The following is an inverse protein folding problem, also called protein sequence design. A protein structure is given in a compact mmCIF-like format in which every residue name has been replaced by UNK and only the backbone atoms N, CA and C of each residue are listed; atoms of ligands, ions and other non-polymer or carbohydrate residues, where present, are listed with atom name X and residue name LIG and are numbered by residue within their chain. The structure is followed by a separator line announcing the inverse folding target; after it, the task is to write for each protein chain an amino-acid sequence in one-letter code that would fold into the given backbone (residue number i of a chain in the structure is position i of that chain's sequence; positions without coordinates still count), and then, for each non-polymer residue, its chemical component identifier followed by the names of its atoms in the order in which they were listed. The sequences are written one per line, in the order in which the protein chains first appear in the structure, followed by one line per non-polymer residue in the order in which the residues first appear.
data_IF_762280736324
#
_entry.id   IF_762280736324
#
_cell.length_a   1.000
_cell.length_b   1.000
_cell.length_c   1.000
_cell.angle_alpha   90.00
_cell.angle_beta   90.00
_cell.angle_gamma   90.00
#
_symmetry.space_group_name_H-M   'P 1'
#
loop_
_entity.id
_entity.type
_entity.pdbx_description
1 polymer ?
#
# COMPACT_ATOMS: atom_id res chain seq x y z
N UNK A 1 -10.38 21.90 -25.63
CA UNK A 1 -10.20 20.53 -25.23
C UNK A 1 -11.05 19.63 -24.21
N UNK A 2 -11.92 18.54 -24.74
CA UNK A 2 -12.70 17.77 -23.78
C UNK A 2 -11.89 18.03 -22.20
N UNK A 3 -12.23 18.37 -21.44
CA UNK A 3 -11.68 17.98 -19.98
C UNK A 3 -12.44 16.74 -19.61
N UNK A 4 -11.30 15.43 -19.22
CA UNK A 4 -11.41 14.74 -19.09
C UNK A 4 -11.99 15.02 -16.80
N UNK A 5 -12.90 14.29 -16.42
CA UNK A 5 -13.22 14.58 -15.08
C UNK A 5 -13.82 12.70 -14.51
N UNK A 6 -12.27 12.16 -15.25
CA UNK A 6 -12.45 10.55 -14.85
C UNK A 6 -11.55 10.40 -13.39
N UNK A 7 -12.12 9.59 -13.02
CA UNK A 7 -11.00 9.52 -11.46
C UNK A 7 -10.46 7.43 -11.92
N UNK A 8 -9.10 7.78 -11.93
CA UNK A 8 -8.58 5.72 -12.09
C UNK A 8 -8.10 5.43 -10.72
N UNK A 9 -8.32 4.94 -10.11
CA UNK A 9 -7.37 4.06 -8.88
C UNK A 9 -7.05 2.84 -8.96
N UNK A 10 -5.54 2.88 -8.71
CA UNK A 10 -4.35 1.97 -8.84
C UNK A 10 -3.91 1.35 -7.88
N UNK A 11 -4.19 -0.30 -8.08
CA UNK A 11 -3.92 -1.04 -7.38
C UNK A 11 -2.24 -1.36 -6.97
N UNK A 12 -2.09 -2.21 -6.46
CA UNK A 12 -0.39 -2.01 -5.80
C UNK A 12 0.55 -2.78 -6.83
N UNK A 13 1.60 -1.40 -6.83
CA UNK A 13 2.52 -2.43 -7.90
C UNK A 13 3.75 -3.06 -8.18
N UNK A 14 4.47 -3.06 -6.80
CA UNK A 14 5.40 -3.77 -6.54
C UNK A 14 6.65 -3.55 -7.61
N UNK A 15 6.92 -2.45 -7.75
CA UNK A 15 8.20 -1.97 -8.76
C UNK A 15 8.04 -2.76 -10.04
N UNK A 16 7.03 -2.98 -11.09
CA UNK A 16 6.55 -3.37 -12.12
C UNK A 16 6.27 -2.52 -13.06
N UNK A 17 7.13 -1.16 -13.50
CA UNK A 17 7.01 -0.12 -13.82
C UNK A 17 6.86 -0.51 -15.67
N UNK A 18 7.22 -2.06 -15.65
CA UNK A 18 6.23 -1.91 -17.24
C UNK A 18 5.21 -2.24 -17.71
N UNK A 19 4.48 -3.04 -16.50
CA UNK A 19 3.09 -2.87 -16.43
C UNK A 19 2.36 -2.07 -16.07
N UNK A 20 3.09 -1.03 -15.46
CA UNK A 20 2.51 0.54 -14.80
C UNK A 20 1.83 1.60 -15.82
N UNK A 21 3.25 1.61 -17.09
CA UNK A 21 3.11 2.03 -17.99
C UNK A 21 2.32 1.87 -19.12
N UNK A 22 1.87 0.49 -19.26
CA UNK A 22 1.06 0.18 -20.07
C UNK A 22 -0.46 -0.07 -19.49
N UNK A 23 -0.43 -0.18 -18.55
CA UNK A 23 -1.45 0.50 -17.74
C UNK A 23 -2.30 1.67 -18.02
N UNK A 24 -1.38 2.79 -17.67
CA UNK A 24 -1.85 4.00 -17.79
C UNK A 24 -2.09 4.50 -19.14
N UNK A 25 -0.78 3.85 -20.35
CA UNK A 25 -1.26 4.12 -21.75
C UNK A 25 -2.37 3.14 -22.29
N UNK A 26 -2.75 2.19 -21.81
CA UNK A 26 -4.52 1.87 -21.76
C UNK A 26 -5.75 2.63 -21.47
N UNK A 27 -5.18 3.37 -20.44
CA UNK A 27 -6.43 4.26 -19.92
C UNK A 27 -6.53 5.42 -20.76
N UNK A 28 -5.61 5.73 -21.77
CA UNK A 28 -5.35 7.07 -22.53
C UNK A 28 -5.94 7.92 -21.58
N UNK A 29 -5.61 8.34 -20.63
CA UNK A 29 -5.86 9.67 -19.70
C UNK A 29 -6.13 10.97 -20.66
N UNK A 30 -6.62 11.68 -20.21
CA UNK A 30 -7.21 13.29 -20.86
C UNK A 30 -6.80 14.43 -20.00
N UNK A 31 -6.39 15.56 -20.40
CA UNK A 31 -6.54 16.89 -19.54
C UNK A 31 -8.03 17.13 -18.25
N UNK A 32 -7.19 16.51 -17.15
CA UNK A 32 -8.78 16.78 -16.11
C UNK A 32 -8.87 15.42 -15.16
N UNK A 33 -8.37 14.39 -16.24
CA UNK A 33 -8.68 13.49 -15.10
C UNK A 33 -7.55 13.21 -13.91
N UNK A 34 -7.85 12.02 -13.26
CA UNK A 34 -6.76 12.53 -11.62
C UNK A 34 -7.09 10.62 -11.36
N UNK A 35 -5.55 10.45 -10.84
CA UNK A 35 -5.19 9.46 -10.28
C UNK A 35 -4.92 8.68 -8.68
N UNK A 36 -5.74 7.61 -8.60
CA UNK A 36 -5.36 7.82 -7.08
C UNK A 36 -5.06 6.11 -6.99
N UNK A 37 -3.40 6.48 -6.37
CA UNK A 37 -2.49 4.95 -6.17
C UNK A 37 -2.49 4.65 -4.34
N UNK A 38 -3.07 3.29 -4.46
CA UNK A 38 -3.52 2.78 -3.26
C UNK A 38 -2.03 2.47 -2.28
N UNK A 39 -0.83 2.36 -2.52
CA UNK A 39 0.15 2.31 -2.09
C UNK A 39 1.03 1.29 -2.74
N UNK A 40 1.78 0.67 -2.10
CA UNK A 40 3.09 -0.58 -2.39
C UNK A 40 3.54 -0.05 -3.67
N UNK A 41 4.06 0.65 -4.07
CA UNK A 41 5.06 1.44 -5.54
C UNK A 41 6.49 0.47 -5.39
N UNK A 42 6.47 0.08 -4.55
CA UNK A 42 7.77 -0.20 -3.86
C UNK A 42 7.91 -1.99 -3.99
N UNK A 43 9.15 -2.49 -3.86
CA UNK A 43 9.34 -3.65 -3.90
C UNK A 43 9.13 -5.09 -4.29
N UNK A 44 9.27 -6.23 -4.13
CA UNK A 44 8.80 -7.47 -5.04
C UNK A 44 9.47 -7.63 -6.49
N UNK A 45 9.00 -6.51 -7.30
CA UNK A 45 8.98 -6.45 -8.83
C UNK A 45 10.23 -5.26 -9.08
N UNK A 46 10.80 -6.08 -10.28
CA UNK A 46 12.08 -5.38 -10.88
C UNK A 46 13.06 -3.97 -10.92
N UNK A 47 12.09 -2.79 -10.97
CA UNK A 47 12.22 -1.83 -10.47
C UNK A 47 11.40 -0.54 -9.97
N UNK A 48 11.56 -0.82 -8.17
CA UNK A 48 10.89 0.24 -8.03
C UNK A 48 11.47 1.53 -8.26
N UNK A 49 12.46 1.99 -8.35
CA UNK A 49 13.37 3.20 -8.84
C UNK A 49 12.47 3.38 -9.65
N UNK A 50 12.69 2.77 -11.09
CA UNK A 50 11.43 3.42 -12.10
C UNK A 50 10.15 3.70 -12.21
N UNK A 51 9.48 3.13 -11.12
CA UNK A 51 8.04 3.28 -10.57
C UNK A 51 7.94 4.73 -10.11
N UNK A 52 9.08 4.78 -9.00
CA UNK A 52 9.04 6.14 -8.06
C UNK A 52 9.59 7.19 -9.19
N UNK A 53 10.45 7.05 -10.59
CA UNK A 53 10.63 8.37 -11.27
C UNK A 53 9.41 8.78 -12.29
N UNK A 54 8.63 7.69 -12.42
CA UNK A 54 7.68 7.90 -13.58
C UNK A 54 6.46 8.29 -12.41
N UNK A 55 5.86 8.01 -11.22
CA UNK A 55 4.78 8.92 -10.83
C UNK A 55 5.31 9.65 -10.90
N UNK A 56 6.84 10.65 -9.94
CA UNK A 56 7.05 12.02 -9.66
C UNK A 56 6.64 12.74 -11.39
N UNK A 57 6.93 12.14 -12.11
CA UNK A 57 6.61 12.77 -13.44
C UNK A 57 5.37 12.98 -13.94
N UNK A 58 4.64 11.56 -13.84
CA UNK A 58 2.50 11.75 -13.65
C UNK A 58 1.96 12.90 -12.89
N UNK A 59 2.80 13.31 -11.89
CA UNK A 59 1.97 13.84 -11.02
C UNK A 59 2.01 15.34 -11.14
N UNK A 60 3.42 15.78 -12.31
CA UNK A 60 3.34 16.89 -13.01
C UNK A 60 2.19 17.53 -13.80
N UNK A 61 1.58 16.22 -14.74
CA UNK A 61 1.06 16.12 -15.83
C UNK A 61 -0.71 16.17 -15.19
N UNK A 62 -0.83 15.43 -13.98
CA UNK A 62 -2.10 15.02 -13.53
C UNK A 62 -2.49 15.06 -12.30
N UNK A 63 -3.60 15.23 -11.46
CA UNK A 63 -3.73 15.49 -10.50
C UNK A 63 -3.97 13.89 -9.32
N UNK A 64 -2.98 13.65 -9.05
CA UNK A 64 -2.32 12.52 -8.42
C UNK A 64 -2.37 12.56 -6.79
N UNK A 65 -3.17 11.49 -6.10
CA UNK A 65 -2.79 11.07 -4.54
C UNK A 65 -2.02 10.04 -4.52
N UNK A 66 -1.05 10.00 -3.88
CA UNK A 66 -0.31 8.56 -3.41
C UNK A 66 -0.63 8.36 -2.03
N UNK A 67 -1.18 7.13 -1.77
CA UNK A 67 -1.13 6.42 -0.59
C UNK A 67 -0.02 5.40 -0.29
N UNK A 68 0.19 5.91 1.01
CA UNK A 68 1.46 5.04 1.62
C UNK A 68 0.83 3.68 1.93
N UNK A 69 1.61 2.46 1.70
CA UNK A 69 1.78 1.33 1.79
C UNK A 69 2.47 0.49 2.92
N UNK A 70 2.22 -0.22 3.20
CA UNK A 70 3.29 -1.08 4.08
C UNK A 70 4.80 -0.83 3.54
N UNK A 71 4.97 -1.12 2.49
CA UNK A 71 5.97 -1.49 1.73
C UNK A 71 7.34 -0.02 1.81
N UNK A 72 6.59 0.77 1.42
CA UNK A 72 7.04 2.39 1.14
C UNK A 72 6.89 2.88 2.74
N UNK A 73 6.22 1.90 4.08
CA UNK A 73 6.94 2.48 5.19
C UNK A 73 7.95 1.27 5.58
N UNK A 74 8.01 0.25 5.26
CA UNK A 74 9.41 -0.64 5.50
C UNK A 74 10.36 0.27 4.82
N UNK A 75 10.45 0.77 3.92
CA UNK A 75 11.50 1.51 3.40
C UNK A 75 11.88 2.50 3.81
N UNK A 76 11.05 3.80 3.92
CA UNK A 76 11.51 4.75 4.69
C UNK A 76 11.59 3.90 6.23
N UNK A 77 11.23 3.18 7.07
CA UNK A 77 12.06 2.67 8.26
C UNK A 77 13.97 2.30 7.98
N UNK A 78 14.19 1.88 6.90
CA UNK A 78 15.00 1.52 6.11
C UNK A 78 15.81 2.60 5.93
N UNK A 79 15.57 3.68 5.73
CA UNK A 79 16.11 5.26 5.45
C UNK A 79 16.14 5.74 6.56
N UNK A 80 15.34 5.54 7.48
CA UNK A 80 15.39 6.33 9.14
C UNK A 80 15.90 5.57 9.94
N UNK A 81 16.98 4.56 9.56
CA UNK A 81 16.98 3.45 10.71
C UNK A 81 17.85 4.03 11.78
N UNK A 82 17.79 3.59 13.00
CA UNK A 82 18.10 4.07 14.16
C UNK A 82 19.81 3.72 14.34
N UNK A 83 19.77 4.73 15.30
CA UNK A 83 21.42 4.38 15.05
C UNK A 83 22.27 3.30 15.60
N UNK A 84 21.31 2.83 16.62
CA UNK A 84 21.29 1.33 17.68
C UNK A 84 21.65 0.05 16.39
N UNK A 85 22.86 -0.62 16.37
CA UNK A 85 23.08 -1.57 15.15
C UNK A 85 22.07 -2.78 15.28
N UNK A 86 21.86 -2.92 16.14
CA UNK A 86 20.99 -4.20 16.39
C UNK A 86 19.83 -4.37 16.20
N UNK A 87 19.13 -2.86 16.35
CA UNK A 87 17.75 -2.73 16.05
C UNK A 87 17.19 -2.14 14.66
N UNK A 88 18.53 -1.76 14.01
CA UNK A 88 19.13 -0.94 12.54
C UNK A 88 18.81 -2.72 11.53
N UNK A 89 20.07 -3.26 11.90
CA UNK A 89 20.30 -4.95 11.43
C UNK A 89 18.58 -5.57 11.33
N UNK A 90 17.94 -5.20 12.59
CA UNK A 90 16.31 -6.46 12.38
C UNK A 90 15.47 -5.63 11.55
N UNK A 91 15.83 -4.26 11.16
CA UNK A 91 14.38 -3.79 10.48
C UNK A 91 14.81 -3.85 8.81
N UNK A 92 16.22 -3.90 8.96
CA UNK A 92 16.49 -4.15 7.31
C UNK A 92 16.39 -5.43 6.82
N UNK A 93 17.00 -6.55 7.56
CA UNK A 93 16.50 -8.01 7.39
C UNK A 93 14.84 -7.88 7.07
N UNK A 94 14.41 -7.61 8.44
CA UNK A 94 13.03 -7.56 7.92
C UNK A 94 12.40 -7.31 6.77
N UNK A 95 12.37 -5.39 6.03
CA UNK A 95 12.53 -5.14 4.79
C UNK A 95 13.02 -6.09 3.81
N UNK A 96 14.49 -6.45 3.66
CA UNK A 96 15.16 -7.21 2.53
C UNK A 96 14.28 -8.51 2.57
N UNK A 97 13.83 -9.15 3.78
CA UNK A 97 13.47 -10.44 3.32
C UNK A 97 12.13 -10.13 2.92
N UNK A 98 10.92 -9.54 2.86
CA UNK A 98 9.46 -9.05 2.60
C UNK A 98 9.77 -7.97 1.06
N UNK A 99 11.01 -8.52 0.43
CA UNK A 99 10.72 -8.24 -1.18
C UNK A 99 11.99 -6.96 -1.16
N UNK A 100 12.69 -6.28 -0.07
CA UNK A 100 13.34 -4.93 0.09
C UNK A 100 14.23 -4.89 -0.82
N UNK A 101 15.22 -5.94 -0.95
CA UNK A 101 15.65 -6.41 -2.14
C UNK A 101 15.99 -5.97 -3.36
N UNK A 102 14.72 -6.24 -4.05
CA UNK A 102 14.80 -5.77 -5.39
C UNK A 102 14.84 -4.17 -5.13
N UNK A 103 13.91 -3.65 -4.44
CA UNK A 103 14.62 -2.43 -4.48
C UNK A 103 15.67 -1.69 -4.40
N UNK A 104 16.89 -1.86 -3.63
CA UNK A 104 18.00 -2.13 -3.58
C UNK A 104 18.25 -2.47 -4.56
N UNK A 105 17.94 -3.75 -5.41
CA UNK A 105 18.66 -3.91 -6.31
C UNK A 105 18.48 -2.88 -7.82
N UNK A 106 17.09 -2.45 -7.76
CA UNK A 106 17.10 -1.30 -8.87
C UNK A 106 17.39 0.32 -8.62
N UNK A 107 18.23 0.41 -7.35
CA UNK A 107 18.60 1.86 -7.39
C UNK A 107 20.23 1.42 -7.60
N UNK A 108 20.74 0.21 -7.65
CA UNK A 108 22.07 -0.40 -7.72
C UNK A 108 22.80 -0.04 -6.76
N UNK A 109 21.72 -0.32 -5.31
CA UNK A 109 22.82 -0.15 -4.22
C UNK A 109 23.19 -1.54 -3.71
N UNK A 110 24.22 -1.64 -3.07
CA UNK A 110 24.87 -2.89 -2.55
C UNK A 110 24.08 -3.65 -1.28
N UNK A 111 23.94 -2.62 -0.29
CA UNK A 111 22.90 -2.45 1.10
C UNK A 111 22.29 -1.67 0.91
N UNK A 112 21.61 -1.07 2.67
CA UNK A 112 20.70 -0.64 3.29
C UNK A 112 21.57 0.90 3.13
N UNK A 113 22.84 1.18 3.70
CA UNK A 113 23.87 1.68 4.00
C UNK A 113 24.38 2.24 2.82
N UNK A 114 24.95 1.79 1.54
CA UNK A 114 24.92 2.60 -0.03
C UNK A 114 23.09 2.82 -0.15
N UNK A 115 22.42 2.46 0.15
CA UNK A 115 21.06 2.79 -0.47
C UNK A 115 20.70 4.33 0.03
N UNK A 116 20.76 4.72 1.49
CA UNK A 116 20.83 5.73 2.57
C UNK A 116 21.44 6.68 2.22
N UNK A 117 22.65 5.98 1.62
CA UNK A 117 23.26 7.26 1.28
C UNK A 117 23.54 7.54 -0.35
N UNK A 118 22.55 6.86 -1.40
CA UNK A 118 22.64 7.48 -2.06
C UNK A 118 21.41 7.70 -2.57
N UNK A 119 19.99 7.62 -2.07
CA UNK A 119 18.69 7.56 -2.63
C UNK A 119 18.45 9.31 -3.03
N UNK A 120 17.82 9.09 -4.52
CA UNK A 120 17.43 10.39 -4.78
C UNK A 120 16.64 11.25 -4.06
N UNK A 121 16.89 12.24 -3.34
CA UNK A 121 16.49 13.62 -2.47
C UNK A 121 14.91 13.64 -3.07
N UNK A 122 14.74 13.88 -4.29
CA UNK A 122 13.24 13.94 -5.07
C UNK A 122 12.35 12.33 -4.54
N UNK A 123 13.51 11.47 -4.81
CA UNK A 123 12.42 9.96 -4.25
C UNK A 123 12.15 10.02 -3.28
N UNK A 124 12.91 10.24 -1.74
CA UNK A 124 12.98 10.10 -0.76
C UNK A 124 11.67 11.34 -0.07
N UNK A 125 11.50 12.67 -0.71
CA UNK A 125 10.42 13.59 -0.65
C UNK A 125 9.33 13.46 -1.09
N UNK A 126 9.08 12.42 -2.50
CA UNK A 126 7.86 11.62 -2.59
C UNK A 126 7.59 10.66 -1.65
N UNK A 127 8.10 9.98 -1.35
CA UNK A 127 8.18 8.57 -0.06
C UNK A 127 7.78 9.76 1.08
N UNK A 128 8.05 10.29 2.13
CA UNK A 128 7.90 11.08 2.57
C UNK A 128 6.41 11.70 2.68
N UNK A 129 6.16 12.82 1.27
CA UNK A 129 4.82 13.09 1.14
C UNK A 129 3.46 12.22 0.72
N UNK A 130 3.57 10.42 0.58
CA UNK A 130 2.70 9.77 0.75
C UNK A 130 1.53 10.08 1.55
N UNK A 131 0.33 10.21 1.59
CA UNK A 131 -0.37 10.28 2.55
C UNK A 131 -1.11 8.97 3.28
N UNK A 132 -1.67 8.80 4.26
CA UNK A 132 -2.13 7.80 4.98
C UNK A 132 -3.33 6.89 4.15
N UNK A 133 -4.54 8.01 3.82
CA UNK A 133 -5.70 7.63 3.07
C UNK A 133 -6.12 8.72 2.75
N UNK A 134 -7.30 8.77 1.81
CA UNK A 134 -7.39 10.14 1.19
C UNK A 134 -9.25 9.82 1.09
N UNK A 135 -10.13 10.35 1.00
CA UNK A 135 -11.33 10.66 1.52
C UNK A 135 -12.18 11.53 0.62
N UNK A 136 -13.36 11.70 0.39
CA UNK A 136 -14.34 11.72 -0.69
C UNK A 136 -15.08 12.09 -0.08
N UNK A 137 -16.70 12.65 -0.74
CA UNK A 137 -17.62 12.86 -0.23
C UNK A 137 -18.43 11.28 -0.24
N UNK A 138 -18.48 10.32 -0.94
CA UNK A 138 -18.86 9.31 -1.46
C UNK A 138 -17.51 8.17 -1.25
N UNK A 139 -16.16 8.23 -1.19
CA UNK A 139 -15.31 7.16 -1.08
C UNK A 139 -14.20 7.64 -0.50
N UNK A 140 -13.95 6.07 0.31
CA UNK A 140 -12.82 5.99 1.09
C UNK A 140 -11.09 5.83 0.17
N UNK A 141 -10.49 6.29 -0.33
CA UNK A 141 -9.13 5.11 -0.19
C UNK A 141 -8.29 4.99 0.31
N UNK A 142 -7.78 3.80 0.82
CA UNK A 142 -7.02 3.37 1.76
C UNK A 142 -6.11 2.24 1.27
N UNK A 143 -5.12 2.47 1.75
CA UNK A 143 -3.74 0.65 1.66
C UNK A 143 -4.86 -0.37 1.76
N UNK A 144 -5.08 -0.53 2.89
CA UNK A 144 -5.60 -1.90 3.28
C UNK A 144 -7.19 -1.80 4.25
N UNK A 145 -7.16 -1.29 5.18
CA UNK A 145 -8.34 -1.34 5.80
C UNK A 145 -8.74 -0.13 6.25
N UNK A 146 -10.50 0.35 6.59
CA UNK A 146 -10.72 1.43 6.68
C UNK A 146 -11.33 0.89 8.50
N UNK A 147 -11.99 1.88 9.57
CA UNK A 147 -12.70 1.74 10.55
C UNK A 147 -14.07 2.34 10.67
N UNK A 148 -14.94 2.44 10.14
CA UNK A 148 -15.97 3.36 9.85
C UNK A 148 -16.49 3.73 11.02
N UNK A 149 -16.16 3.48 12.57
CA UNK A 149 -16.78 3.96 13.77
C UNK A 149 -15.21 5.21 13.64
N UNK A 150 -14.32 5.20 13.19
CA UNK A 150 -13.12 6.62 13.71
C UNK A 150 -13.29 7.09 12.75
N UNK A 151 -12.67 8.26 12.99
CA UNK A 151 -12.18 9.65 12.22
C UNK A 151 -11.06 9.43 12.12
N UNK A 152 -10.56 9.99 10.62
CA UNK A 152 -9.34 10.11 9.64
C UNK A 152 -8.02 10.40 11.19
N UNK A 153 -8.43 10.68 12.01
CA UNK A 153 -7.21 11.08 13.02
C UNK A 153 -7.12 10.31 14.18
N UNK A 154 -8.17 9.34 14.54
CA UNK A 154 -8.69 8.11 15.33
C UNK A 154 -8.20 6.61 14.30
N UNK A 155 -8.25 6.71 13.34
CA UNK A 155 -7.52 5.32 13.00
C UNK A 155 -6.40 4.72 12.91
N UNK A 156 -6.14 3.30 13.34
CA UNK A 156 -5.17 2.87 13.68
C UNK A 156 -4.30 2.64 12.30
N UNK A 157 -2.51 3.05 12.56
CA UNK A 157 -1.57 2.53 12.03
C UNK A 157 -1.97 1.18 11.11
N UNK A 158 -1.93 0.06 12.33
CA UNK A 158 -2.47 -1.63 11.75
C UNK A 158 -3.65 -1.73 11.17
N UNK A 159 -4.72 -0.82 11.15
CA UNK A 159 -5.78 -0.72 10.20
C UNK A 159 -5.87 -0.35 8.85
N UNK A 160 -5.02 0.58 8.41
CA UNK A 160 -4.93 1.06 7.45
C UNK A 160 -3.51 0.63 6.45
N UNK A 161 -3.02 0.02 7.62
CA UNK A 161 -1.85 -0.36 6.42
C UNK A 161 -1.42 -2.21 6.21
N UNK A 162 -1.94 -2.70 7.27
CA UNK A 162 -1.68 -4.14 7.16
C UNK A 162 -3.05 -4.98 7.52
N UNK A 163 -4.40 -4.62 7.67
CA UNK A 163 -5.62 -5.25 7.91
C UNK A 163 -5.67 -5.69 6.79
N UNK A 164 -5.98 -7.47 6.59
CA UNK A 164 -6.19 -8.20 5.34
C UNK A 164 -7.62 -7.66 5.25
N UNK A 165 -8.33 -7.97 3.68
CA UNK A 165 -9.70 -8.29 3.41
C UNK A 165 -10.53 -9.36 4.18
N UNK A 166 -9.67 -9.98 4.30
CA UNK A 166 -10.62 -11.23 5.36
C UNK A 166 -10.89 -10.71 6.84
N UNK A 167 -9.90 -10.19 7.15
CA UNK A 167 -10.46 -9.24 8.76
C UNK A 167 -11.13 -8.12 8.90
N UNK A 168 -11.63 -7.57 8.08
CA UNK A 168 -12.08 -6.45 7.33
C UNK A 168 -13.45 -6.48 7.15
N UNK A 169 -14.24 -5.68 8.48
CA UNK A 169 -16.09 -5.95 8.41
C UNK A 169 -16.66 -5.31 7.61
N UNK A 170 -17.53 -5.37 6.39
CA UNK A 170 -18.11 -3.50 5.84
C UNK A 170 -19.35 -3.82 6.93
N UNK A 171 -19.07 -2.34 6.59
CA UNK A 171 -20.13 -1.45 7.25
C UNK A 171 -21.69 -0.63 6.24
N UNK A 172 -22.97 -1.37 6.31
CA UNK A 172 -23.69 -1.14 5.67
C UNK A 172 -24.58 0.11 6.23
N UNK A 173 -23.84 0.59 7.34
CA UNK A 173 -24.27 2.06 7.77
C UNK A 173 -23.80 3.41 7.23
N UNK A 174 -22.33 2.63 6.87
CA UNK A 174 -21.22 3.74 6.29
C UNK A 174 -21.26 4.46 5.03
N UNK A 175 -22.07 5.60 4.70
CA UNK A 175 -22.70 6.00 3.66
C UNK A 175 -21.18 5.77 2.06
N UNK A 176 -20.23 5.35 2.17
CA UNK A 176 -19.16 5.66 1.22
C UNK A 176 -18.62 4.01 0.70
N UNK A 177 -18.35 4.10 -0.02
CA UNK A 177 -16.80 3.06 -0.42
C UNK A 177 -15.86 3.02 0.07
N UNK A 178 -15.11 1.91 0.08
CA UNK A 178 -13.98 1.74 0.93
C UNK A 178 -12.95 1.13 -0.62
N UNK A 179 -12.04 1.58 -1.20
CA UNK A 179 -11.45 0.99 -2.33
C UNK A 179 -10.02 1.03 -1.16
N UNK A 180 -9.46 -0.57 -1.67
CA UNK A 180 -8.11 -0.80 -0.88
C UNK A 180 -7.08 -1.53 -1.98
N UNK A 181 -6.23 -2.00 -1.44
CA UNK A 181 -5.33 -2.95 -2.16
C UNK A 181 -4.65 -4.05 -1.03
N UNK A 182 -3.26 -4.31 -0.82
CA UNK A 182 -2.66 -4.62 0.25
C UNK A 182 -3.05 -6.68 0.38
N UNK A 183 -4.39 -6.74 0.25
CA UNK A 183 -4.96 -8.22 0.17
C UNK A 183 -4.52 -8.60 -1.44
N UNK A 184 -3.59 -9.52 -2.08
CA UNK A 184 -3.72 -10.11 -3.09
C UNK A 184 -4.85 -10.66 -3.83
N UNK A 185 -5.98 -10.19 -4.28
CA UNK A 185 -6.38 -10.88 -4.87
C UNK A 185 -6.05 -12.09 -5.75
N UNK A 186 -6.95 -13.65 -5.51
CA UNK A 186 -6.66 -14.68 -6.00
C UNK A 186 -7.29 -14.33 -8.00
N UNK A 187 -6.65 -15.12 -8.84
CA UNK A 187 -7.08 -15.45 -10.31
C UNK A 187 -6.90 -14.06 -10.54
N UNK A 188 -6.65 -12.90 -10.30
CA UNK A 188 -6.59 -11.73 -11.11
C UNK A 188 -7.50 -10.68 -11.33
N UNK A 189 -8.33 -10.89 -10.34
CA UNK A 189 -9.84 -10.25 -10.61
C UNK A 189 -9.87 -9.57 -8.92
N UNK A 190 -10.80 -8.35 -9.26
CA UNK A 190 -10.75 -7.64 -8.16
C UNK A 190 -11.63 -8.01 -7.04
N UNK A 191 -11.67 -7.78 -5.73
CA UNK A 191 -12.97 -8.68 -4.70
C UNK A 191 -13.64 -7.35 -3.78
N UNK A 192 -15.09 -7.81 -3.84
CA UNK A 192 -15.89 -7.38 -2.79
C UNK A 192 -16.23 -7.51 -1.79
N UNK A 193 -16.41 -6.95 -0.54
CA UNK A 193 -16.62 -7.56 0.62
C UNK A 193 -17.91 -6.33 1.04
N UNK A 194 -19.31 -6.59 1.07
CA UNK A 194 -20.32 -5.42 1.49
C UNK A 194 -19.76 -4.05 0.62
N UNK A 195 -19.63 -2.98 1.09
CA UNK A 195 -19.09 -1.70 1.33
C UNK A 195 -17.60 -1.24 0.71
N UNK A 196 -16.37 -2.36 1.09
CA UNK A 196 -15.05 -2.51 0.41
C UNK A 196 -14.90 -3.45 -0.79
N UNK A 197 -14.11 -2.84 -1.42
CA UNK A 197 -13.14 -3.09 -2.56
C UNK A 197 -12.22 -3.50 -2.98
N UNK A 198 -11.57 -4.35 -3.30
CA UNK A 198 -10.11 -4.17 -2.72
C UNK A 198 -9.48 -4.96 -4.27
N UNK A 199 -8.73 -4.13 -5.06
CA UNK A 199 -8.58 -4.11 -6.45
C UNK A 199 -6.80 -4.56 -6.60
N UNK A 200 -6.45 -5.25 -5.71
CA UNK A 200 -4.53 -5.45 -5.46
C UNK A 200 -4.70 -6.51 -5.93
N UNK A 201 -4.09 -7.04 -7.67
CA UNK A 201 -4.20 -8.00 -8.18
C UNK A 201 -2.95 -8.59 -9.09
N UNK A 202 -1.30 -8.19 -8.25
CA UNK A 202 -0.19 -7.75 -9.31
C UNK A 202 0.77 -9.17 -8.61
N UNK A 203 0.34 -9.59 -7.63
CA UNK A 203 0.97 -11.03 -7.12
C UNK A 203 0.07 -12.01 -8.14
N UNK A 204 -1.12 -11.99 -8.71
CA UNK A 204 -1.18 -12.82 -9.68
C UNK A 204 -0.94 -12.21 -11.17
N UNK A 205 -0.52 -11.90 -11.02
CA UNK A 205 0.24 -11.32 -12.79
C UNK A 205 -0.44 -9.97 -13.73
N UNK A 206 -1.59 -9.41 -12.65
CA UNK A 206 -2.11 -8.37 -12.94
C UNK A 206 -2.17 -6.95 -12.58
N UNK A 207 -1.95 -5.72 -12.84
CA UNK A 207 -1.99 -4.50 -12.14
C UNK A 207 -3.31 -4.04 -12.78
N UNK A 208 -4.24 -3.76 -12.01
CA UNK A 208 -5.64 -2.89 -12.02
C UNK A 208 -5.61 -1.65 -12.19
N UNK A 209 -6.05 -1.05 -12.61
CA UNK A 209 -7.02 0.33 -12.68
C UNK A 209 -8.48 0.22 -12.58
N UNK A 210 -9.02 0.94 -11.38
CA UNK A 210 -10.99 0.98 -11.29
C UNK A 210 -11.39 2.91 -12.03
N UNK A 211 -11.96 2.97 -13.30
CA UNK A 211 -12.44 3.98 -13.60
C UNK A 211 -13.65 4.21 -13.10
N UNK A 212 -13.82 5.04 -11.38
CA UNK A 212 -14.85 5.22 -10.88
C UNK A 212 -15.78 5.77 -11.70
N UNK A 213 -15.30 6.76 -12.77
CA UNK A 213 -16.60 7.35 -13.50
C UNK A 213 -17.39 6.34 -14.24
N UNK A 214 -16.63 5.34 -15.20
CA UNK A 214 -17.19 4.60 -16.03
C UNK A 214 -17.82 3.54 -15.19
N UNK A 215 -17.45 3.02 -13.90
CA UNK A 215 -17.85 1.62 -13.40
C UNK A 215 -16.71 0.00 -13.62
N UNK A 216 -15.83 0.37 -14.39
CA UNK A 216 -14.89 -0.45 -14.84
C UNK A 216 -13.47 -0.58 -14.30
N UNK A 217 -12.92 -1.62 -14.71
CA UNK A 217 -11.78 -2.33 -14.63
C UNK A 217 -10.91 -2.15 -15.47
N UNK A 218 -9.96 -1.49 -15.58
CA UNK A 218 -8.81 -2.03 -16.74
C UNK A 218 -7.63 -2.72 -16.19
N UNK A 219 -6.78 -3.37 -16.75
CA UNK A 219 -5.52 -4.23 -16.05
C UNK A 219 -4.73 -4.60 -17.49
N UNK A 220 -3.41 -4.40 -16.74
CA UNK A 220 -2.50 -4.87 -17.71
C UNK A 220 -1.75 -6.11 -16.84
N UNK A 221 -1.04 -7.16 -17.95
CA UNK A 221 -0.66 -7.93 -17.17
C UNK A 221 1.08 -8.35 -17.52
N UNK A 222 1.59 -8.89 -16.72
CA UNK A 222 3.09 -9.19 -16.48
C UNK A 222 3.54 -9.96 -17.68
N UNK A 223 2.45 -10.16 -18.24
CA UNK A 223 2.41 -10.65 -19.75
C UNK A 223 2.96 -9.99 -21.15
N UNK A 224 1.91 -8.92 -20.81
CA UNK A 224 2.08 -7.97 -21.44
C UNK A 224 0.74 -7.68 -22.69
N UNK A 225 -0.50 -8.66 -21.58
CA UNK A 225 -2.10 -8.06 -22.62
C UNK A 225 -2.51 -7.23 -21.66
N UNK A 226 -3.90 -6.60 -22.14
CA UNK A 226 -4.41 -5.86 -21.48
C UNK A 226 -5.96 -5.90 -21.32
N UNK A 227 -6.86 -5.87 -20.60
CA UNK A 227 -8.61 -6.47 -20.74
C UNK A 227 -9.11 -4.81 -19.94
N UNK A 228 -10.05 -4.79 -20.24
CA UNK A 228 -10.79 -4.17 -19.90
C UNK A 228 -12.32 -4.73 -19.29
N UNK A 229 -13.24 -4.49 -18.05
CA UNK A 229 -14.02 -5.51 -17.60
C UNK A 229 -14.48 -4.61 -16.92
N UNK A 230 -15.94 -4.40 -17.28
CA UNK A 230 -17.66 -4.25 -16.73
C UNK A 230 -17.75 -4.29 -15.22
N UNK A 231 -17.11 -3.64 -13.98
CA UNK A 231 -17.52 -4.17 -12.69
C UNK A 231 -18.83 -5.06 -12.64
N UNK A 232 -20.22 -4.66 -13.59
CA UNK A 232 -21.25 -5.77 -13.28
C UNK A 232 -20.81 -6.93 -13.36
N UNK A 233 -19.73 -7.18 -14.48
CA UNK A 233 -19.68 -8.74 -15.11
C UNK A 233 -18.91 -10.00 -13.82
N UNK A 234 -18.14 -8.41 -13.10
CA UNK A 234 -17.52 -9.29 -11.98
C UNK A 234 -18.03 -9.81 -11.12
N UNK A 235 -19.14 -9.36 -10.86
CA UNK A 235 -20.04 -9.84 -10.01
C UNK A 235 -21.49 -10.89 -9.84
N UNK A 236 -21.18 -10.41 -10.99
CA UNK A 236 -22.72 -11.69 -12.09
C UNK A 236 -22.00 -12.90 -12.25
N UNK A 237 -20.69 -13.48 -11.90
CA UNK A 237 -19.81 -14.47 -11.42
C UNK A 237 -20.17 -14.95 -10.32
N UNK A 238 -21.13 -15.78 -9.87
CA UNK A 238 -20.76 -16.71 -8.58
C UNK A 238 -19.65 -17.54 -8.40
N UNK A 239 -18.56 -16.82 -8.81
CA UNK A 239 -17.07 -17.36 -8.42
C UNK A 239 -16.70 -17.25 -6.94
N UNK A 240 -17.20 -17.22 -6.23
CA UNK A 240 -16.21 -17.96 -4.64
C UNK A 240 -15.36 -16.57 -4.41
N UNK A 241 -16.13 -15.94 -3.29
CA UNK A 241 -15.38 -15.04 -2.38
C UNK A 241 -14.74 -16.61 -1.89
N UNK A 242 -13.72 -17.13 -2.37
CA UNK A 242 -12.71 -18.32 -1.47
C UNK A 242 -13.08 -18.49 0.02
N UNK A 243 -13.12 -19.69 -0.03
CA UNK A 243 -12.85 -19.93 1.28
C UNK A 243 -11.93 -19.99 1.94
N UNK A 244 -11.26 -18.93 2.78
CA UNK A 244 -10.42 -18.18 3.07
C UNK A 244 -9.59 -19.17 3.94
N UNK A 245 -8.39 -19.82 2.78
CA UNK A 245 -8.10 -21.33 3.54
C UNK A 245 -6.23 -19.88 4.02
N UNK A 246 -6.27 -19.18 4.79
CA UNK A 246 -5.18 -19.03 5.50
C UNK A 246 -4.19 -19.87 5.79
N UNK A 247 -3.36 -20.30 5.11
CA UNK A 247 -1.93 -21.18 5.10
C UNK A 247 -1.44 -19.68 6.23
N UNK A 248 -1.86 -19.54 7.58
CA UNK A 248 -0.64 -18.96 8.81
C UNK A 248 0.42 -19.15 8.31
N UNK A 249 1.48 -18.15 8.09
CA UNK A 249 2.46 -18.09 8.08
C UNK A 249 3.01 -18.53 9.58
N UNK A 250 4.47 -19.16 9.87
CA UNK A 250 4.40 -20.15 11.16
C UNK A 250 4.66 -18.83 11.63
N UNK A 251 4.00 -18.61 13.29
CA UNK A 251 3.93 -17.82 14.01
C UNK A 251 5.25 -17.32 14.44
N UNK A 252 5.22 -15.81 13.68
CA UNK A 252 6.20 -15.08 14.30
C UNK A 252 6.18 -13.63 15.29
N UNK A 253 5.54 -15.17 16.57
CA UNK A 253 5.42 -14.08 18.01
C UNK A 253 6.78 -13.86 18.20
N UNK A 254 7.56 -12.22 18.13
CA UNK A 254 8.29 -11.58 18.55
C UNK A 254 8.13 -10.03 17.47
N UNK A 255 7.40 -9.15 17.80
CA UNK A 255 7.14 -7.86 18.16
C UNK A 255 7.30 -7.44 18.82
N UNK A 256 8.38 -6.73 18.94
CA UNK A 256 9.04 -6.25 20.46
C UNK A 256 7.80 -5.59 21.23
N UNK A 257 7.54 -6.44 22.27
CA UNK A 257 6.55 -5.29 23.63
C UNK A 257 7.09 -4.58 23.99
N UNK A 258 6.68 -3.84 24.19
CA UNK A 258 7.76 -2.28 25.12
C UNK A 258 6.54 -2.30 26.78
N UNK A 259 7.51 -3.33 27.39
CA UNK A 259 7.15 -3.83 28.81
C UNK A 259 7.09 -2.37 29.74
N UNK A 260 5.99 -1.56 30.03
CA UNK A 260 5.94 -1.48 30.87
C UNK A 260 6.30 -1.68 32.44
N UNK A 261 7.33 -0.80 32.08
CA UNK A 261 8.35 -0.70 33.48
C UNK A 261 7.40 -0.07 34.80
N UNK A 262 6.28 -0.50 35.72
CA UNK A 262 5.62 0.08 36.80
C UNK A 262 6.68 0.80 37.83
N UNK A 263 6.93 1.57 38.02
CA UNK A 263 8.30 2.29 38.97
C UNK A 263 8.28 1.76 40.27
N UNK A 264 9.19 1.54 40.63
CA UNK A 264 9.65 0.08 41.91
C UNK A 264 9.38 1.75 42.87
N UNK A 265 8.70 1.63 44.05
CA UNK A 265 8.53 2.19 44.96
C UNK A 265 9.79 2.04 45.92
N UNK A 266 10.68 3.01 45.99
CA UNK A 266 11.53 3.40 46.98
C UNK A 266 11.36 3.38 47.91
N UNK A 267 11.86 2.32 49.08
CA UNK A 267 11.09 2.28 50.28
C UNK A 267 12.54 3.47 51.26
N UNK A 268 11.92 4.77 52.01
CA UNK A 268 12.58 4.95 52.25
C UNK A 268 12.68 4.60 54.12
N UNK A 269 13.62 3.97 54.22
CA UNK A 269 13.80 3.97 55.44
C UNK A 269 14.70 5.30 56.20
N UNK A 270 13.52 5.23 57.33
CA UNK A 270 14.35 6.25 58.57
C UNK A 270 14.28 5.94 59.53
N UNK A 271 14.78 5.67 60.38
CA UNK A 271 15.05 5.30 61.45
C UNK A 271 16.51 5.28 61.94
N UNK A 272 16.96 6.98 62.76
CA UNK A 272 17.74 7.68 63.67
C UNK A 272 18.14 6.15 64.50
N UNK A 273 19.31 6.58 64.87
CA UNK A 273 20.30 7.16 66.67
C UNK A 273 21.66 7.16 66.13
N UNK A 274 22.14 8.02 66.84
CA UNK A 274 23.65 8.40 67.23
C UNK A 274 24.88 8.18 66.45
#
# INVERSE_FOLDING_TARGET
MIMGNRTFVIGDIHGHLDVLEKLIDSLNPQDGDKFVFLGDFVDKGPDSKGVIDYLIDLEKQYDCVFIRGNHEEWMLYGLDAPEDQEERDKLEYFWVKHGGRKTLDSYGAEDCDDFRANIPPAHRKFLENTVVAHETETHVFVHAGWDSDKNMDEQERRTLRYRFLSESEPDPDFAKEIICGHSAMQNGHPAAKGNITCIDTIENGWLTAYDLTNDCYYQAGIDGKTRRIDKADEFTQEKHVPEFVWKKPPEQDNAPQNSDKKPEKRRIDNKRKF
#
